data_IF_862115681507
#
_entry.id   IF_862115681507
#
_cell.length_a   1.000
_cell.length_b   1.000
_cell.length_c   1.000
_cell.angle_alpha   90.00
_cell.angle_beta   90.00
_cell.angle_gamma   90.00
#
_symmetry.space_group_name_H-M   'P 1'
#
loop_
_entity.id
_entity.type
_entity.pdbx_description
1 polymer ?
#
# COMPACT_ATOMS: atom_id res chain seq x y z
N UNK A 1 21.34 -28.13 -13.60
CA UNK A 1 20.54 -27.63 -12.72
C UNK A 1 20.40 -25.98 -13.33
N UNK A 2 19.27 -25.28 -13.38
CA UNK A 2 19.26 -24.24 -13.70
C UNK A 2 19.67 -23.22 -12.56
N UNK A 3 20.03 -21.72 -12.76
CA UNK A 3 20.52 -21.20 -12.52
C UNK A 3 19.22 -20.82 -11.51
N UNK A 4 19.40 -21.06 -10.00
CA UNK A 4 18.29 -20.67 -9.34
C UNK A 4 18.27 -18.80 -9.21
N UNK A 5 17.14 -18.26 -9.67
CA UNK A 5 16.93 -17.12 -9.96
C UNK A 5 16.86 -16.52 -8.73
N UNK A 6 17.01 -14.68 -8.32
CA UNK A 6 16.97 -14.62 -7.14
C UNK A 6 16.04 -13.88 -7.00
N UNK A 7 14.98 -13.58 -5.55
CA UNK A 7 13.75 -13.18 -5.56
C UNK A 7 14.34 -11.39 -5.91
N UNK A 8 15.37 -11.55 -5.10
CA UNK A 8 15.64 -9.87 -4.99
C UNK A 8 15.83 -8.86 -6.10
N UNK A 9 16.52 -9.75 -7.15
CA UNK A 9 16.81 -9.42 -8.63
C UNK A 9 15.32 -9.30 -8.95
N UNK A 10 14.26 -10.18 -8.70
CA UNK A 10 12.98 -10.13 -9.59
C UNK A 10 12.17 -9.17 -8.97
N UNK A 11 11.92 -9.16 -7.87
CA UNK A 11 11.67 -7.80 -6.68
C UNK A 11 12.11 -5.88 -7.56
N UNK A 12 12.99 -6.22 -7.96
CA UNK A 12 13.89 -5.15 -8.36
C UNK A 12 13.32 -4.70 -9.57
N UNK A 13 13.05 -5.78 -10.72
CA UNK A 13 12.75 -5.75 -12.26
C UNK A 13 11.36 -5.16 -11.78
N UNK A 14 10.56 -5.55 -11.07
CA UNK A 14 9.15 -5.20 -10.36
C UNK A 14 8.85 -4.15 -10.44
N UNK A 15 9.73 -3.61 -9.37
CA UNK A 15 9.88 -2.47 -8.62
C UNK A 15 10.26 -0.81 -9.91
N UNK A 16 11.18 -1.32 -10.81
CA UNK A 16 12.12 -0.56 -11.66
C UNK A 16 10.91 -0.24 -12.95
N UNK A 17 10.32 -1.48 -13.45
CA UNK A 17 9.62 -1.24 -14.46
C UNK A 17 8.62 0.14 -14.54
N UNK A 18 8.48 0.78 -15.42
CA UNK A 18 7.94 1.90 -15.69
C UNK A 18 7.07 1.83 -16.88
N UNK A 19 6.72 0.81 -17.19
CA UNK A 19 5.35 0.23 -18.47
C UNK A 19 4.49 -0.32 -17.24
N UNK A 20 3.56 0.60 -17.48
CA UNK A 20 2.30 -0.41 -15.92
C UNK A 20 2.00 -1.27 -16.44
N UNK A 21 1.65 -1.76 -18.25
CA UNK A 21 0.93 -3.85 -18.19
C UNK A 21 2.58 -4.43 -17.45
N UNK A 22 3.35 -4.11 -18.45
CA UNK A 22 4.76 -5.08 -17.69
C UNK A 22 4.82 -4.73 -16.13
N UNK A 23 4.80 -3.80 -15.73
CA UNK A 23 4.80 -3.81 -13.78
C UNK A 23 3.68 -5.35 -13.64
N UNK A 24 2.87 -4.83 -14.40
CA UNK A 24 1.76 -6.00 -13.85
C UNK A 24 1.80 -7.37 -13.87
N UNK A 25 2.15 -7.39 -15.48
CA UNK A 25 2.65 -8.55 -15.77
C UNK A 25 4.00 -9.65 -14.90
N UNK A 26 4.85 -8.81 -14.93
CA UNK A 26 6.02 -9.11 -13.71
C UNK A 26 6.02 -9.30 -12.43
N UNK A 27 5.05 -8.69 -11.98
CA UNK A 27 4.50 -8.68 -10.59
C UNK A 27 4.13 -10.12 -10.34
N UNK A 28 3.24 -10.71 -11.08
CA UNK A 28 2.16 -11.93 -11.56
C UNK A 28 3.13 -13.25 -11.85
N UNK A 29 4.16 -13.03 -12.38
CA UNK A 29 4.99 -13.68 -13.07
C UNK A 29 5.70 -13.92 -12.14
N UNK A 30 6.63 -13.13 -11.13
CA UNK A 30 7.60 -13.07 -10.19
C UNK A 30 6.85 -13.69 -8.88
N UNK A 31 5.49 -13.62 -8.63
CA UNK A 31 4.51 -14.16 -7.47
C UNK A 31 4.26 -15.42 -7.45
N UNK A 32 3.80 -16.07 -8.96
CA UNK A 32 4.02 -17.50 -9.28
C UNK A 32 5.11 -17.99 -9.14
N UNK A 33 6.27 -17.57 -9.60
CA UNK A 33 7.76 -18.12 -9.75
C UNK A 33 8.16 -18.24 -8.41
N UNK A 34 7.50 -17.45 -7.23
CA UNK A 34 7.96 -17.90 -5.92
C UNK A 34 6.98 -18.99 -4.95
N UNK A 35 5.98 -18.97 -5.45
CA UNK A 35 4.72 -19.92 -5.03
C UNK A 35 5.32 -21.43 -5.48
N UNK A 36 5.72 -21.50 -6.69
CA UNK A 36 6.36 -22.65 -7.27
C UNK A 36 7.70 -23.08 -6.92
N UNK A 37 8.36 -22.23 -6.30
CA UNK A 37 9.82 -22.33 -5.61
C UNK A 37 10.82 -22.52 -6.45
N UNK A 38 10.49 -21.59 -7.85
CA UNK A 38 11.53 -21.27 -8.45
C UNK A 38 12.97 -20.13 -8.25
N UNK A 39 12.17 -19.39 -7.09
CA UNK A 39 12.55 -18.34 -7.04
C UNK A 39 13.23 -18.37 -5.14
N UNK A 40 14.87 -17.96 -5.32
CA UNK A 40 15.34 -18.41 -3.58
C UNK A 40 15.70 -16.82 -3.05
N UNK A 41 15.25 -17.11 -1.99
CA UNK A 41 15.37 -15.76 -1.44
C UNK A 41 16.73 -15.44 -0.44
N UNK A 42 17.97 -16.84 -0.57
CA UNK A 42 19.23 -16.92 -0.04
C UNK A 42 19.99 -16.10 -0.97
N UNK A 43 21.13 -15.38 -0.49
CA UNK A 43 22.57 -15.09 -0.88
C UNK A 43 22.40 -13.72 -1.80
N UNK A 44 21.80 -13.20 -1.86
CA UNK A 44 21.89 -11.95 -2.57
C UNK A 44 21.57 -10.85 -1.71
N UNK A 45 22.40 -10.10 -1.45
CA UNK A 45 23.26 -8.51 -0.57
C UNK A 45 22.38 -7.38 -1.72
N UNK A 46 20.88 -6.79 -1.54
CA UNK A 46 20.49 -5.54 -2.11
C UNK A 46 21.71 -4.69 -2.87
N UNK A 47 22.15 -4.69 -4.60
CA UNK A 47 23.34 -3.83 -4.93
C UNK A 47 23.02 -2.76 -4.92
N UNK A 48 22.06 -2.19 -5.13
CA UNK A 48 22.37 -0.32 -4.73
C UNK A 48 20.50 0.34 -4.11
N UNK A 49 20.64 0.93 -3.35
CA UNK A 49 19.56 2.05 -2.76
C UNK A 49 18.37 2.27 -3.98
N UNK A 50 17.85 1.93 -4.35
CA UNK A 50 16.33 2.56 -4.72
C UNK A 50 15.80 3.77 -4.39
N UNK A 51 16.02 4.72 -5.02
CA UNK A 51 15.33 6.09 -4.40
C UNK A 51 14.21 6.45 -5.05
N UNK A 52 13.77 5.70 -6.56
CA UNK A 52 12.69 5.66 -6.80
C UNK A 52 11.97 4.34 -7.62
N UNK A 53 10.68 4.11 -7.81
CA UNK A 53 10.65 3.07 -7.96
C UNK A 53 9.80 4.16 -9.40
N UNK A 54 10.03 2.82 -10.50
CA UNK A 54 9.43 3.00 -11.98
C UNK A 54 8.13 3.24 -12.09
N UNK A 55 7.95 3.65 -12.62
CA UNK A 55 6.76 4.85 -13.16
C UNK A 55 6.51 5.22 -14.45
N UNK A 56 5.04 4.98 -15.14
CA UNK A 56 4.84 5.84 -16.10
C UNK A 56 5.24 7.36 -16.08
N UNK A 57 5.43 7.95 -17.30
CA UNK A 57 5.78 9.42 -17.87
C UNK A 57 3.85 10.30 -16.85
N UNK A 58 2.82 9.74 -16.77
CA UNK A 58 1.70 10.17 -16.36
C UNK A 58 1.35 8.87 -15.35
N UNK A 59 0.73 9.44 -14.47
CA UNK A 59 -0.26 10.57 -14.04
C UNK A 59 1.46 11.28 -13.64
N UNK A 60 1.09 12.90 -13.99
CA UNK A 60 1.63 14.40 -13.56
C UNK A 60 1.57 14.03 -12.09
N UNK A 61 2.78 14.35 -11.24
CA UNK A 61 2.75 14.18 -10.02
C UNK A 61 2.56 15.82 -9.40
N UNK A 62 2.04 15.54 -8.76
CA UNK A 62 1.77 17.49 -8.16
C UNK A 62 1.57 17.51 -6.63
N UNK A 63 1.84 18.35 -5.30
CA UNK A 63 1.77 18.69 -4.30
C UNK A 63 0.21 18.43 -3.94
N UNK A 64 -0.21 17.30 -2.69
CA UNK A 64 -1.66 17.36 -2.71
C UNK A 64 -2.31 18.51 -2.61
N UNK A 65 -2.15 19.88 -1.95
CA UNK A 65 -2.45 20.85 -1.94
C UNK A 65 -3.54 21.51 -3.62
N UNK A 66 -2.25 20.81 -4.39
CA UNK A 66 -2.91 21.37 -5.71
C UNK A 66 -3.74 20.45 -6.62
N UNK A 67 -3.98 19.43 -5.64
CA UNK A 67 -5.17 18.51 -6.10
C UNK A 67 -6.30 18.93 -5.95
N UNK A 68 -7.37 18.96 -7.37
CA UNK A 68 -8.69 19.33 -7.07
C UNK A 68 -9.39 18.55 -6.15
N UNK A 69 -10.35 18.83 -5.84
CA UNK A 69 -11.39 18.38 -5.04
C UNK A 69 -12.18 17.08 -6.10
N UNK A 70 -11.91 15.91 -5.51
CA UNK A 70 -12.77 14.85 -6.33
C UNK A 70 -14.40 14.87 -5.74
N UNK A 71 -15.12 15.44 -6.25
CA UNK A 71 -17.07 15.45 -6.08
C UNK A 71 -17.27 14.32 -6.85
N UNK A 72 -18.37 13.81 -6.17
CA UNK A 72 -19.38 12.76 -7.15
C UNK A 72 -20.18 13.35 -7.90
N UNK A 73 -20.20 14.17 -7.67
CA UNK A 73 -21.52 15.28 -8.68
C UNK A 73 -21.22 15.42 -10.07
N UNK A 74 -20.19 15.03 -10.40
CA UNK A 74 -19.78 15.20 -12.17
C UNK A 74 -19.04 13.97 -12.36
N UNK A 75 -19.42 13.15 -14.09
CA UNK A 75 -18.52 12.23 -14.45
C UNK A 75 -17.03 12.59 -14.07
N UNK A 76 -16.66 13.22 -14.78
CA UNK A 76 -15.07 13.77 -14.26
C UNK A 76 -14.49 13.55 -12.91
N UNK A 77 -15.23 14.62 -12.03
CA UNK A 77 -14.97 13.85 -10.71
C UNK A 77 -15.43 12.72 -10.04
N UNK A 78 -16.21 11.48 -10.82
CA UNK A 78 -16.39 10.32 -10.04
C UNK A 78 -15.18 9.97 -10.99
N UNK A 79 -14.52 9.84 -12.00
CA UNK A 79 -13.35 9.23 -13.01
C UNK A 79 -12.07 9.88 -11.78
N UNK A 80 -11.97 11.23 -11.49
CA UNK A 80 -10.83 11.38 -10.86
C UNK A 80 -10.59 11.05 -9.68
N UNK A 81 -11.81 10.54 -8.91
CA UNK A 81 -11.76 9.81 -7.42
C UNK A 81 -11.36 8.33 -7.54
N UNK A 82 -12.12 7.81 -8.63
CA UNK A 82 -11.29 6.24 -9.16
C UNK A 82 -9.90 6.00 -9.40
N UNK A 83 -9.80 7.45 -10.35
CA UNK A 83 -8.50 7.34 -10.72
C UNK A 83 -7.20 7.63 -9.48
N UNK A 84 -7.37 8.18 -8.57
CA UNK A 84 -6.97 8.75 -7.27
C UNK A 84 -6.73 7.19 -6.23
N UNK A 85 -7.43 6.27 -6.45
CA UNK A 85 -7.61 5.59 -5.44
C UNK A 85 -7.02 4.17 -6.53
N UNK A 86 -7.02 4.32 -7.70
CA UNK A 86 -6.16 3.47 -9.03
C UNK A 86 -4.57 4.07 -8.40
N UNK A 87 -4.07 5.37 -8.19
CA UNK A 87 -2.53 5.37 -8.07
C UNK A 87 -2.18 5.18 -6.63
N UNK A 88 -3.25 5.08 -5.98
CA UNK A 88 -3.05 4.17 -4.64
C UNK A 88 -2.44 3.37 -4.89
N UNK A 89 -3.24 1.92 -5.01
CA UNK A 89 -3.09 0.80 -5.68
C UNK A 89 -1.65 0.97 -5.89
N UNK A 90 -1.28 1.40 -7.34
CA UNK A 90 -0.06 1.29 -8.61
C UNK A 90 0.96 1.81 -7.17
N UNK A 91 0.42 2.82 -6.74
CA UNK A 91 2.11 2.63 -5.30
C UNK A 91 2.53 1.53 -4.55
N UNK A 92 0.88 0.45 -3.68
CA UNK A 92 1.09 -0.39 -3.38
C UNK A 92 1.45 -1.25 -3.82
N UNK A 93 1.54 -1.76 -5.25
CA UNK A 93 2.74 -2.86 -5.78
C UNK A 93 4.05 -2.22 -5.43
N UNK A 94 4.03 -1.03 -5.51
CA UNK A 94 5.83 -0.23 -5.65
C UNK A 94 6.20 -0.45 -3.98
N UNK A 95 4.90 -0.38 -3.31
CA UNK A 95 5.93 -0.86 -1.76
C UNK A 95 5.94 -2.09 -1.28
N UNK A 96 4.88 -3.12 -2.15
CA UNK A 96 5.43 -4.68 -1.76
C UNK A 96 6.48 -4.70 -1.84
N UNK A 97 6.79 -4.73 -3.43
CA UNK A 97 7.98 -4.86 -4.04
C UNK A 97 8.91 -4.60 -3.70
N UNK A 98 9.34 -3.33 -3.13
CA UNK A 98 10.17 -2.68 -2.11
C UNK A 98 10.41 -3.09 -0.75
N UNK A 99 9.48 -3.16 -0.64
CA UNK A 99 9.40 -4.51 1.25
C UNK A 99 10.37 -5.68 0.95
N UNK A 100 9.79 -6.27 -0.29
CA UNK A 100 10.72 -7.51 -0.96
C UNK A 100 12.35 -7.25 -0.68
N UNK A 101 12.87 -6.35 -1.50
CA UNK A 101 13.78 -6.24 -1.94
C UNK A 101 14.47 -5.56 -1.25
N UNK A 102 13.94 -4.39 -0.06
CA UNK A 102 14.89 -3.86 0.60
C UNK A 102 15.49 -4.72 1.79
N UNK A 103 14.40 -5.02 2.40
CA UNK A 103 14.84 -6.20 3.70
C UNK A 103 15.02 -7.31 3.43
N UNK A 104 16.61 -7.97 3.24
CA UNK A 104 16.85 -9.21 2.97
C UNK A 104 17.15 -9.75 3.86
N UNK A 105 17.03 -9.20 5.25
CA UNK A 105 17.33 -10.01 6.65
C UNK A 105 16.34 -10.51 7.33
N UNK A 106 14.96 -10.61 6.47
CA UNK A 106 13.21 -10.83 6.81
C UNK A 106 13.37 -12.16 6.98
N UNK A 107 12.32 -13.29 7.56
CA UNK A 107 12.24 -14.38 6.78
C UNK A 107 11.32 -14.28 6.05
N UNK A 108 11.48 -15.75 5.63
CA UNK A 108 10.70 -16.80 4.26
C UNK A 108 9.52 -16.04 4.62
N UNK A 109 8.50 -16.21 5.24
CA UNK A 109 7.12 -15.50 5.74
C UNK A 109 7.10 -14.01 5.66
N UNK A 110 8.30 -13.09 5.55
CA UNK A 110 8.01 -11.89 5.19
C UNK A 110 7.19 -12.00 3.87
N UNK A 111 8.16 -12.56 3.22
CA UNK A 111 8.45 -12.44 1.44
C UNK A 111 7.11 -12.96 1.46
N UNK A 112 6.38 -14.23 2.01
CA UNK A 112 5.45 -15.12 1.46
C UNK A 112 4.36 -13.84 1.59
N UNK A 113 3.60 -13.25 2.49
CA UNK A 113 3.12 -12.25 3.07
C UNK A 113 3.26 -11.03 1.75
N UNK A 114 4.49 -10.44 1.75
CA UNK A 114 4.60 -9.05 0.91
C UNK A 114 4.23 -9.16 -0.71
N UNK A 115 4.72 -10.91 -1.31
CA UNK A 115 4.29 -10.98 -2.84
C UNK A 115 2.96 -11.45 -2.93
N UNK A 116 2.21 -11.71 -1.70
CA UNK A 116 0.63 -11.81 -2.14
C UNK A 116 -0.08 -10.45 -2.18
N UNK A 117 0.78 -9.49 -1.04
CA UNK A 117 -0.14 -8.36 -1.43
C UNK A 117 0.21 -7.59 -2.51
N UNK A 118 1.53 -7.66 -2.97
CA UNK A 118 1.80 -7.47 -4.25
C UNK A 118 0.89 -8.06 -5.10
N UNK A 119 0.74 -9.20 -5.67
CA UNK A 119 -0.57 -9.59 -6.55
C UNK A 119 -1.63 -9.27 -6.05
N UNK A 120 -2.31 -9.09 -4.86
CA UNK A 120 -3.70 -8.63 -4.58
C UNK A 120 -3.48 -6.81 -5.08
N UNK A 121 -2.89 -6.25 -5.09
CA UNK A 121 -2.52 -5.34 -5.86
C UNK A 121 -2.57 -4.47 -7.06
N UNK A 122 -2.22 -5.41 -7.79
CA UNK A 122 -1.98 -5.91 -9.17
C UNK A 122 -3.40 -6.30 -9.58
N UNK A 123 -4.21 -6.80 -9.03
CA UNK A 123 -5.54 -7.01 -9.02
C UNK A 123 -6.32 -5.69 -8.73
N UNK A 124 -6.06 -5.44 -7.44
CA UNK A 124 -6.61 -4.14 -7.35
C UNK A 124 -6.97 -3.21 -8.39
N UNK A 125 -5.44 -2.72 -9.06
CA UNK A 125 -5.22 -1.88 -9.69
C UNK A 125 -6.20 -2.06 -11.43
N UNK A 126 -6.20 -3.64 -11.58
CA UNK A 126 -6.71 -3.93 -12.49
C UNK A 126 -8.21 -3.45 -13.18
N UNK A 127 -8.94 -3.53 -11.39
CA UNK A 127 -10.11 -3.85 -11.40
C UNK A 127 -10.48 -2.22 -11.13
N UNK A 128 -9.97 -1.13 -10.53
CA UNK A 128 -10.14 0.55 -11.03
C UNK A 128 -9.97 1.04 -12.36
N UNK A 129 -8.15 0.17 -12.72
CA UNK A 129 -8.52 0.75 -14.20
C UNK A 129 -9.19 0.40 -15.39
N UNK A 130 -10.55 -1.10 -15.58
CA UNK A 130 -11.36 -1.24 -15.65
C UNK A 130 -12.58 -0.34 -15.79
N UNK A 131 -12.72 0.14 -14.21
CA UNK A 131 -13.79 0.95 -13.86
C UNK A 131 -13.67 2.27 -15.18
N UNK A 132 -12.03 2.86 -14.80
CA UNK A 132 -11.50 4.00 -15.37
C UNK A 132 -12.09 3.94 -16.43
N UNK A 133 -11.75 2.65 -17.07
CA UNK A 133 -11.75 2.58 -19.37
C UNK A 133 -12.97 2.64 -19.21
N UNK A 134 -13.98 2.01 -18.39
CA UNK A 134 -15.99 1.85 -18.81
C UNK A 134 -16.05 3.41 -18.63
N UNK A 135 -15.49 4.25 -18.09
CA UNK A 135 -15.99 6.00 -17.82
C UNK A 135 -15.45 6.63 -19.33
N UNK A 136 -14.18 5.90 -20.08
CA UNK A 136 -14.10 7.23 -21.04
C UNK A 136 -12.56 7.06 -20.89
N UNK A 137 -11.94 6.92 -19.19
CA UNK A 137 -10.38 7.14 -19.17
C UNK A 137 -9.80 6.39 -18.82
N UNK A 138 -8.15 6.54 -18.56
CA UNK A 138 -7.30 5.65 -18.14
C UNK A 138 -5.66 6.33 -17.09
N UNK A 139 -5.53 4.94 -15.98
CA UNK A 139 -4.74 5.30 -15.84
C UNK A 139 -3.14 6.36 -16.26
N UNK A 140 -3.16 7.61 -15.88
CA UNK A 140 -3.00 8.49 -16.18
C UNK A 140 -3.64 9.86 -16.76
N UNK A 141 -4.53 10.13 -17.03
CA UNK A 141 -5.26 10.81 -17.24
C UNK A 141 -5.66 11.90 -15.97
N UNK A 142 -5.61 11.85 -14.49
CA UNK A 142 -5.60 12.64 -13.29
C UNK A 142 -4.12 12.49 -13.08
N UNK A 143 -4.03 13.66 -12.01
CA UNK A 143 -2.86 13.75 -11.25
C UNK A 143 -2.92 13.16 -10.44
N UNK A 144 -1.99 13.15 -9.76
CA UNK A 144 -1.64 12.45 -8.40
C UNK A 144 -0.52 13.04 -7.89
N UNK A 145 0.07 12.46 -6.25
CA UNK A 145 0.72 12.54 -5.62
C UNK A 145 1.52 11.10 -5.05
N UNK A 146 3.07 11.89 -4.55
CA UNK A 146 3.81 10.69 -4.11
C UNK A 146 4.20 10.39 -2.52
N UNK A 147 3.30 11.03 -1.88
CA UNK A 147 3.01 10.76 -0.43
C UNK A 147 3.41 9.33 0.36
N UNK A 148 2.96 8.37 -0.36
CA UNK A 148 3.04 7.08 -0.21
C UNK A 148 4.88 6.57 -0.15
N UNK A 149 5.00 6.82 -1.19
CA UNK A 149 6.53 6.50 -2.18
C UNK A 149 7.29 7.37 -1.17
N UNK A 150 7.19 8.88 -0.74
CA UNK A 150 7.89 9.61 0.11
C UNK A 150 8.19 9.32 1.41
N UNK A 151 6.92 8.54 1.78
CA UNK A 151 7.00 7.41 2.99
C UNK A 151 7.87 6.23 3.21
N UNK A 152 8.04 5.59 2.33
CA UNK A 152 8.74 4.49 1.54
C UNK A 152 10.30 4.89 1.94
N UNK A 153 10.54 6.25 0.81
CA UNK A 153 12.01 6.38 1.24
C UNK A 153 12.66 6.75 2.58
N UNK A 154 11.44 7.88 3.41
CA UNK A 154 12.03 8.51 4.76
C UNK A 154 12.28 7.02 5.45
N UNK A 155 11.63 5.60 5.49
CA UNK A 155 11.46 4.57 6.45
C UNK A 155 12.41 3.52 6.01
N UNK A 156 13.11 3.98 4.89
CA UNK A 156 14.05 2.76 3.64
C UNK A 156 15.18 2.47 4.68
N UNK A 157 15.44 2.84 5.85
CA UNK A 157 16.64 2.24 6.43
C UNK A 157 16.30 1.56 7.56
N UNK A 158 14.80 1.28 8.08
CA UNK A 158 14.82 0.47 9.09
C UNK A 158 13.16 -0.50 8.44
N UNK A 159 12.69 -1.74 8.33
CA UNK A 159 11.92 -2.46 8.60
C UNK A 159 10.74 -2.36 9.60
N UNK A 160 11.46 -2.04 10.85
CA UNK A 160 10.27 -1.81 11.56
C UNK A 160 9.59 -0.29 11.81
N UNK A 161 10.11 0.75 11.25
CA UNK A 161 9.51 1.99 11.17
C UNK A 161 9.11 2.23 9.86
N UNK A 162 9.46 1.04 8.91
CA UNK A 162 8.57 1.08 7.41
C UNK A 162 7.19 -0.02 7.72
N UNK A 163 6.80 -0.46 8.54
CA UNK A 163 6.03 -1.59 9.13
C UNK A 163 4.73 -0.49 9.84
N UNK A 164 5.57 -0.13 10.78
CA UNK A 164 4.68 0.79 11.33
C UNK A 164 4.18 2.03 10.71
N UNK A 165 4.74 3.15 9.62
CA UNK A 165 4.09 4.09 9.01
C UNK A 165 3.75 4.22 7.75
N UNK A 166 4.15 2.46 6.82
CA UNK A 166 3.42 2.60 5.80
C UNK A 166 2.20 1.65 5.88
N UNK A 167 2.18 0.30 6.25
CA UNK A 167 0.95 -0.47 5.80
C UNK A 167 0.44 0.01 7.17
N UNK A 168 0.62 -0.19 8.73
CA UNK A 168 0.15 0.73 9.96
C UNK A 168 -0.76 1.78 10.39
N UNK A 169 -0.14 2.93 9.14
CA UNK A 169 -0.72 4.19 9.04
C UNK A 169 -1.02 4.79 7.91
N UNK A 170 -0.34 4.44 6.28
CA UNK A 170 -0.72 5.32 5.64
C UNK A 170 -2.14 4.38 4.90
N UNK A 171 -1.37 2.86 4.50
CA UNK A 171 -2.64 1.84 4.10
C UNK A 171 -3.84 1.43 5.01
N UNK A 172 -3.59 1.81 6.56
CA UNK A 172 -4.73 1.74 7.21
C UNK A 172 -5.86 3.01 7.49
N UNK A 173 -5.57 3.85 6.51
CA UNK A 173 -6.63 4.75 6.23
C UNK A 173 -7.63 4.47 5.49
N UNK A 174 -6.78 3.64 4.90
CA UNK A 174 -7.97 3.01 3.52
C UNK A 174 -8.98 2.28 4.33
N UNK A 175 -8.50 1.84 5.43
CA UNK A 175 -10.03 0.93 6.15
C UNK A 175 -10.80 1.88 6.72
N UNK A 176 -10.30 3.51 6.98
CA UNK A 176 -11.32 4.16 7.33
C UNK A 176 -12.26 5.26 6.62
N UNK A 177 -11.70 5.13 5.52
CA UNK A 177 -12.15 6.14 4.20
C UNK A 177 -13.36 5.33 3.24
N UNK A 178 -12.74 3.87 3.11
CA UNK A 178 -13.33 3.41 1.84
C UNK A 178 -14.50 3.29 2.13
N UNK A 179 -15.38 2.49 3.58
CA UNK A 179 -17.21 2.79 3.72
C UNK A 179 -17.68 3.88 3.28
N UNK A 180 -17.16 5.00 3.94
CA UNK A 180 -17.74 6.29 3.47
C UNK A 180 -18.22 6.66 1.66
N UNK A 181 -16.60 6.33 1.09
CA UNK A 181 -16.65 6.64 -0.30
C UNK A 181 -17.31 5.37 -1.10
N UNK A 182 -17.77 4.14 -0.97
CA UNK A 182 -18.00 3.08 -0.89
C UNK A 182 -19.91 3.54 -0.65
N UNK A 183 -20.42 4.04 0.10
CA UNK A 183 -21.66 4.67 0.49
C UNK A 183 -22.13 5.87 -0.43
N UNK A 184 -21.23 6.64 -1.10
CA UNK A 184 -21.75 7.56 -1.95
C UNK A 184 -21.64 7.21 -3.42
N UNK A 185 -20.73 6.10 -3.76
CA UNK A 185 -20.88 5.80 -5.04
C UNK A 185 -22.43 4.74 -5.38
N UNK A 186 -22.60 4.52 -4.10
CA UNK A 186 -23.70 3.75 -4.21
C UNK A 186 -24.80 4.50 -3.68
N UNK A 187 -24.91 5.46 -3.29
CA UNK A 187 -26.24 6.54 -3.26
C UNK A 187 -26.19 7.62 -4.64
N UNK A 188 -25.16 7.49 -6.00
CA UNK A 188 -25.13 7.64 -6.63
C UNK A 188 -25.57 6.62 -8.10
N UNK A 189 -25.50 5.70 -7.80
CA UNK A 189 -26.14 4.45 -8.56
C UNK A 189 -24.80 3.58 -8.91
N UNK A 190 -23.92 4.23 -8.65
CA UNK A 190 -22.49 3.33 -9.38
C UNK A 190 -21.92 2.06 -8.26
N UNK A 191 -22.67 0.96 -8.48
CA UNK A 191 -23.06 -0.26 -7.90
C UNK A 191 -21.69 -0.94 -8.03
N UNK A 192 -21.01 -0.68 -9.81
CA UNK A 192 -20.09 -1.65 -10.05
C UNK A 192 -18.60 -1.26 -8.95
N UNK A 193 -18.68 0.36 -9.27
CA UNK A 193 -17.76 0.71 -8.31
C UNK A 193 -17.62 0.42 -6.89
N UNK A 194 -18.83 0.36 -6.22
CA UNK A 194 -18.74 0.17 -4.61
C UNK A 194 -18.63 -1.61 -4.97
N UNK A 195 -18.79 -2.56 -5.47
CA UNK A 195 -18.43 -3.64 -5.29
C UNK A 195 -16.91 -4.04 -5.61
N UNK A 196 -16.26 -3.01 -6.59
CA UNK A 196 -14.81 -3.18 -6.40
C UNK A 196 -14.29 -2.63 -5.25
N UNK A 197 -15.00 -1.28 -4.99
CA UNK A 197 -14.26 -0.86 -3.42
C UNK A 197 -14.61 -2.44 -2.02
N UNK A 198 -15.26 -2.75 -2.02
CA UNK A 198 -15.62 -3.99 -1.19
C UNK A 198 -14.88 -5.00 -1.03
N UNK A 199 -14.26 -5.33 -2.43
CA UNK A 199 -13.20 -6.37 -3.27
C UNK A 199 -12.11 -5.83 -1.99
N UNK A 200 -11.64 -4.88 -2.42
CA UNK A 200 -10.44 -3.93 -1.96
C UNK A 200 -10.00 -3.91 -0.54
N UNK A 201 -11.35 -2.99 -0.24
CA UNK A 201 -11.19 -3.45 1.25
C UNK A 201 -11.58 -4.46 2.22
N UNK A 202 -12.28 -5.46 1.49
CA UNK A 202 -11.76 -6.58 2.37
C UNK A 202 -10.24 -7.21 2.39
N UNK A 203 -9.66 -6.95 0.98
CA UNK A 203 -8.11 -7.63 1.13
C UNK A 203 -7.63 -6.59 1.66
N UNK A 204 -7.85 -5.14 1.99
CA UNK A 204 -6.76 -4.56 2.55
C UNK A 204 -6.69 -4.59 4.28
N UNK A 205 -7.78 -5.30 4.68
CA UNK A 205 -7.65 -5.76 6.33
C UNK A 205 -6.39 -6.61 6.29
N UNK A 206 -6.48 -7.54 5.70
CA UNK A 206 -4.90 -8.73 5.70
C UNK A 206 -3.83 -7.51 5.20
N UNK A 207 -3.88 -7.08 4.69
CA UNK A 207 -2.31 -5.84 4.06
C UNK A 207 -2.07 -5.32 5.49
N UNK A 208 -3.00 -5.23 6.14
CA UNK A 208 -2.26 -4.24 7.69
C UNK A 208 -2.32 -5.29 8.59
N UNK A 209 -2.68 -5.74 8.59
CA UNK A 209 -2.61 -7.25 9.37
C UNK A 209 -1.62 -7.80 8.83
N UNK A 210 -0.44 -8.15 8.05
CA UNK A 210 0.49 -8.20 7.55
C UNK A 210 1.64 -6.99 8.21
N UNK A 211 1.45 -5.97 7.88
CA UNK A 211 2.24 -4.57 8.46
C UNK A 211 2.20 -4.85 10.30
N UNK A 212 1.02 -4.81 10.86
CA UNK A 212 0.86 -5.34 12.14
C UNK A 212 1.71 -6.46 12.70
N UNK A 213 1.62 -7.37 12.22
CA UNK A 213 2.50 -8.95 12.45
C UNK A 213 3.58 -8.25 12.21
N UNK A 214 4.14 -8.05 11.40
CA UNK A 214 5.79 -7.87 11.04
C UNK A 214 6.41 -7.11 12.05
N UNK A 215 5.33 -6.02 12.27
CA UNK A 215 5.95 -4.58 13.19
C UNK A 215 6.09 -5.31 14.52
N UNK A 216 5.01 -6.09 15.29
CA UNK A 216 5.15 -7.12 16.37
C UNK A 216 6.24 -7.64 16.10
N UNK A 217 6.26 -8.67 15.34
CA UNK A 217 7.42 -9.32 15.48
C UNK A 217 9.32 -8.62 15.39
N UNK A 218 9.23 -7.61 14.98
CA UNK A 218 10.54 -6.60 15.09
C UNK A 218 10.47 -5.95 16.28
N UNK A 219 9.23 -5.37 16.90
CA UNK A 219 9.23 -5.50 18.18
C UNK A 219 10.52 -6.60 18.98
N UNK A 220 9.51 -7.50 18.97
CA UNK A 220 9.99 -8.43 20.03
C UNK A 220 11.32 -8.75 20.01
N UNK A 221 11.89 -9.06 18.58
CA UNK A 221 13.18 -9.22 18.29
C UNK A 221 14.26 -7.70 18.70
N UNK A 222 13.41 -7.11 18.98
CA UNK A 222 14.74 -5.84 19.53
C UNK A 222 13.96 -5.22 21.31
N UNK A 223 13.26 -6.36 21.82
CA UNK A 223 13.17 -6.03 23.05
C UNK A 223 12.44 -5.07 23.36
N UNK A 224 11.68 -4.18 22.62
CA UNK A 224 10.72 -3.30 22.55
C UNK A 224 9.41 -3.25 22.96
N UNK A 225 8.88 -2.56 23.33
CA UNK A 225 7.30 -2.25 23.66
C UNK A 225 6.48 -1.80 22.67
N UNK A 226 5.84 -2.88 21.50
CA UNK A 226 4.85 -2.80 20.78
C UNK A 226 4.09 -1.08 20.68
N UNK A 227 2.91 -0.90 21.38
CA UNK A 227 2.40 0.19 21.47
C UNK A 227 3.13 1.47 22.03
N UNK A 228 3.74 1.47 22.61
CA UNK A 228 4.80 2.79 23.03
C UNK A 228 5.82 3.11 22.16
N UNK A 229 6.69 2.14 21.41
CA UNK A 229 7.34 1.96 20.02
C UNK A 229 6.08 2.74 19.03
N UNK A 230 4.94 3.01 18.50
CA UNK A 230 4.16 3.05 17.41
C UNK A 230 3.68 4.10 17.40
N UNK A 231 3.39 4.80 18.88
CA UNK A 231 2.95 6.18 19.23
C UNK A 231 4.47 7.10 18.97
N UNK A 232 5.45 6.35 19.55
CA UNK A 232 6.98 7.59 19.37
C UNK A 232 7.05 7.96 18.01
N UNK A 233 7.31 6.32 17.04
CA UNK A 233 7.09 6.42 15.63
C UNK A 233 5.73 7.54 14.93
N UNK A 234 4.60 7.81 15.45
CA UNK A 234 3.44 8.63 15.12
C UNK A 234 4.19 9.91 15.59
N UNK A 235 4.50 10.15 16.76
CA UNK A 235 4.83 11.42 17.21
C UNK A 235 6.04 12.33 16.23
N UNK A 236 7.32 11.03 16.39
CA UNK A 236 8.57 11.60 15.55
C UNK A 236 7.99 11.55 14.22
N UNK A 237 7.51 11.32 13.35
CA UNK A 237 7.34 10.88 12.01
C UNK A 237 6.12 12.23 11.60
N UNK A 238 5.13 12.44 11.67
CA UNK A 238 4.04 12.76 11.87
C UNK A 238 3.58 13.81 12.49
N UNK A 239 4.29 14.30 12.98
CA UNK A 239 4.11 15.26 13.92
C UNK A 239 2.39 14.96 15.22
N UNK A 240 2.30 13.93 15.11
CA UNK A 240 0.82 13.48 15.88
C UNK A 240 -0.37 13.33 15.14
N UNK A 241 -0.11 14.25 14.16
CA UNK A 241 -1.43 14.21 13.23
C UNK A 241 -2.30 12.83 12.65
N UNK A 242 -3.03 12.47 12.82
CA UNK A 242 -4.05 11.50 12.88
C UNK A 242 -5.85 12.09 12.52
N UNK A 243 -5.59 11.39 11.73
CA UNK A 243 -6.98 11.58 10.88
C UNK A 243 -8.62 10.88 11.49
N UNK A 244 -9.50 11.20 11.63
CA UNK A 244 -10.57 10.37 11.86
C UNK A 244 -11.78 10.75 11.04
N UNK A 245 -12.56 9.93 10.82
CA UNK A 245 -12.97 8.99 11.98
C UNK A 245 -11.96 7.49 11.47
N UNK A 246 -12.06 6.82 12.68
CA UNK A 246 -11.28 5.54 12.89
C UNK A 246 -12.35 4.16 12.30
N UNK A 247 -12.12 3.17 11.69
CA UNK A 247 -12.97 2.54 11.15
C UNK A 247 -12.51 0.97 12.57
N UNK A 248 -12.70 1.34 13.37
CA UNK A 248 -12.42 -0.02 15.01
C UNK A 248 -12.52 -1.17 14.40
N UNK A 249 -13.71 -1.94 14.22
CA UNK A 249 -13.72 -3.00 13.76
C UNK A 249 -12.64 -3.66 12.62
N UNK A 250 -12.28 -2.94 11.36
CA UNK A 250 -11.19 -3.12 10.35
C UNK A 250 -10.07 -3.00 11.16
N UNK A 251 -9.77 -2.58 12.05
CA UNK A 251 -8.41 -1.68 12.38
C UNK A 251 -8.40 -2.80 13.42
N UNK A 252 -9.50 -3.59 14.29
CA UNK A 252 -9.00 -4.50 15.46
C UNK A 252 -8.54 -6.15 14.53
N UNK A 253 -9.45 -6.02 13.36
CA UNK A 253 -9.38 -7.62 12.53
C UNK A 253 -7.60 -7.22 12.02
N UNK A 254 -7.20 -6.31 11.26
CA UNK A 254 -6.08 -5.58 11.19
C UNK A 254 -5.14 -5.85 11.94
N UNK A 255 -5.28 -6.35 13.43
CA UNK A 255 -4.21 -6.36 14.85
C UNK A 255 -3.82 -5.54 15.65
N UNK A 256 -4.93 -4.17 15.70
CA UNK A 256 -4.71 -2.53 16.58
C UNK A 256 -5.90 -3.19 17.77
N UNK A 257 -4.81 -3.03 18.78
CA UNK A 257 -5.52 -3.07 20.28
C UNK A 257 -6.43 -2.09 20.46
N UNK A 258 -7.50 -2.19 21.41
CA UNK A 258 -8.24 -1.60 21.95
C UNK A 258 -7.79 -0.20 22.71
N UNK A 259 -6.36 -0.49 23.23
CA UNK A 259 -5.75 0.36 23.77
C UNK A 259 -5.00 1.41 22.79
N UNK A 260 -4.55 0.86 21.33
CA UNK A 260 -4.20 1.73 20.37
C UNK A 260 -5.21 2.35 19.90
N UNK A 261 -6.22 1.78 19.68
CA UNK A 261 -7.31 2.89 19.11
C UNK A 261 -8.18 3.83 19.87
N UNK A 262 -8.06 3.37 20.96
CA UNK A 262 -8.47 4.57 21.95
C UNK A 262 -7.36 5.85 22.07
N UNK A 263 -5.99 5.44 21.95
CA UNK A 263 -4.72 6.56 21.68
C UNK A 263 -5.05 7.05 20.71
N UNK A 264 -5.27 6.00 19.96
CA UNK A 264 -5.43 6.82 18.17
C UNK A 264 -6.46 7.74 17.88
N UNK A 265 -7.46 7.90 19.01
CA UNK A 265 -8.76 8.80 18.89
C UNK A 265 -8.59 9.82 19.61
N UNK A 266 -7.54 9.70 20.73
CA UNK A 266 -7.91 11.13 21.67
C UNK A 266 -6.58 11.77 20.77
N UNK A 267 -5.52 11.60 19.71
CA UNK A 267 -4.89 12.31 18.93
C UNK A 267 -5.92 13.11 18.27
N UNK A 268 -7.01 12.58 17.18
CA UNK A 268 -7.72 12.95 16.41
C UNK A 268 -8.40 14.09 17.05
N UNK A 269 -8.85 14.17 18.57
CA UNK A 269 -9.59 15.01 19.19
C UNK A 269 -8.93 16.20 19.62
N UNK A 270 -7.64 15.94 19.64
CA UNK A 270 -6.95 17.65 19.73
C UNK A 270 -6.39 18.18 18.97
N UNK A 271 -6.56 18.43 17.43
CA UNK A 271 -6.19 18.56 16.33
C UNK A 271 -7.03 19.38 15.93
#
# INVERSE_FOLDING_TARGET
MGLEQSLFQRARQCLLSDVVDQKLQLSEVTADAWVSGELVAEGCTPSETITHAGRPHRPELVHPSQLPRRGLGSETGRLALIHAIAHIEFNAINLAWDAVQRFPEMPRAYYDDWIRVAREEVYHFRLLRQRLRAGGADYGDFAGHNGLWEMARRTAHDPLIRMALVPRMLEARGLDVTPGIMRRFEAIGDHETAAVLQIIMREEVGHVQFGSRWFHYLCEQRGLQPEQTYFDLLENFLNGEIRCPLHHEARREAGFSNQELQRLEALCAGG
#
